data_IF_788981316218
#
_entry.id   IF_788981316218
#
_cell.length_a   1.000
_cell.length_b   1.000
_cell.length_c   1.000
_cell.angle_alpha   90.00
_cell.angle_beta   90.00
_cell.angle_gamma   90.00
#
_symmetry.space_group_name_H-M   'P 1'
#
loop_
_entity.id
_entity.type
_entity.pdbx_description
1 polymer ?
#
# COMPACT_ATOMS: atom_id res chain seq x y z
N UNK A 1 16.00 -12.70 -8.60
CA UNK A 1 14.84 -12.26 -8.81
C UNK A 1 13.55 -13.19 -9.06
N UNK A 2 12.53 -13.26 -8.02
CA UNK A 2 11.74 -14.18 -7.63
C UNK A 2 10.58 -13.17 -7.43
N UNK A 3 9.30 -13.62 -8.47
CA UNK A 3 7.72 -13.03 -7.80
C UNK A 3 7.26 -14.16 -6.97
N UNK A 4 7.03 -13.19 -6.07
CA UNK A 4 5.92 -14.29 -4.77
C UNK A 4 4.21 -14.48 -5.14
N UNK A 5 3.78 -15.07 -4.83
CA UNK A 5 2.20 -15.14 -4.98
C UNK A 5 1.62 -14.28 -3.89
N UNK A 6 0.76 -13.49 -4.43
CA UNK A 6 -0.01 -11.80 -3.32
C UNK A 6 -1.47 -12.66 -3.09
N UNK A 7 -1.55 -13.16 -1.76
CA UNK A 7 -2.21 -13.65 -0.97
C UNK A 7 -3.77 -12.88 -1.09
N UNK A 8 -4.92 -13.44 -0.97
CA UNK A 8 -6.12 -12.98 -1.18
C UNK A 8 -6.41 -12.60 0.07
N UNK A 9 -8.09 -11.70 -0.11
CA UNK A 9 -8.77 -11.47 1.35
C UNK A 9 -9.42 -12.84 1.29
N UNK A 10 -9.34 -13.01 3.22
CA UNK A 10 -9.89 -14.75 3.37
C UNK A 10 -8.51 -15.42 3.97
N UNK A 11 -7.57 -15.07 3.55
CA UNK A 11 -6.67 -15.60 4.32
C UNK A 11 -5.71 -14.91 5.48
N UNK A 12 -5.67 -15.76 6.31
CA UNK A 12 -5.44 -15.47 8.19
C UNK A 12 -4.12 -14.09 7.73
N UNK A 13 -3.15 -14.16 7.26
CA UNK A 13 -2.32 -13.24 6.91
C UNK A 13 -2.58 -12.12 6.76
N UNK A 14 -3.79 -11.50 6.27
CA UNK A 14 -3.89 -10.51 5.98
C UNK A 14 -4.37 -9.53 6.87
N UNK A 15 -4.92 -10.34 8.55
CA UNK A 15 -5.83 -9.58 9.28
C UNK A 15 -4.80 -9.54 10.41
N UNK A 16 -3.38 -9.97 10.62
CA UNK A 16 -2.85 -10.26 11.66
C UNK A 16 -1.64 -9.27 11.72
N UNK A 17 -1.61 -8.38 12.60
CA UNK A 17 -0.25 -7.58 12.94
C UNK A 17 1.03 -8.15 12.79
N UNK A 18 2.16 -7.88 12.21
CA UNK A 18 2.95 -7.10 11.77
C UNK A 18 4.20 -7.54 13.06
N UNK A 19 5.47 -7.85 12.97
CA UNK A 19 6.10 -7.71 13.85
C UNK A 19 7.29 -6.46 12.74
N UNK A 20 7.90 -5.66 14.02
CA UNK A 20 9.16 -5.22 13.86
C UNK A 20 10.18 -5.64 13.04
N UNK A 21 11.28 -5.43 12.42
CA UNK A 21 12.28 -5.71 11.82
C UNK A 21 13.46 -5.85 12.77
N UNK A 22 13.81 -6.46 12.76
CA UNK A 22 15.01 -6.31 14.31
C UNK A 22 16.87 -6.39 13.26
N UNK A 23 16.46 -7.53 12.36
CA UNK A 23 17.48 -8.02 11.83
C UNK A 23 17.62 -7.36 10.34
N UNK A 24 18.41 -6.50 9.67
CA UNK A 24 18.82 -5.75 8.43
C UNK A 24 19.60 -6.39 7.92
N UNK A 25 19.16 -7.71 7.31
CA UNK A 25 20.09 -9.04 6.91
C UNK A 25 20.14 -9.19 5.45
N UNK A 26 20.74 -10.06 4.76
CA UNK A 26 20.57 -10.54 3.57
C UNK A 26 18.73 -11.18 3.20
N UNK A 27 18.23 -11.79 4.22
CA UNK A 27 16.87 -12.01 4.08
C UNK A 27 16.14 -11.06 3.82
N UNK A 28 15.99 -10.27 4.15
CA UNK A 28 15.32 -8.60 4.08
C UNK A 28 15.68 -8.19 2.90
N UNK A 29 16.94 -8.27 2.48
CA UNK A 29 17.30 -7.66 1.10
C UNK A 29 16.44 -8.44 -0.35
N UNK A 30 16.50 -9.88 0.33
CA UNK A 30 15.92 -10.39 -0.59
C UNK A 30 14.72 -10.69 -0.64
N UNK A 31 13.66 -10.66 0.55
CA UNK A 31 12.31 -10.12 0.52
C UNK A 31 12.26 -8.66 -0.01
N UNK A 32 13.00 -7.64 -0.12
CA UNK A 32 12.08 -6.06 -0.60
C UNK A 32 12.94 -6.30 -1.72
N UNK A 33 13.79 -6.97 -2.67
CA UNK A 33 13.83 -7.13 -4.27
C UNK A 33 12.40 -8.14 -4.56
N UNK A 34 12.28 -9.31 -4.12
CA UNK A 34 11.15 -9.93 -4.52
C UNK A 34 9.91 -8.93 -4.69
N UNK A 35 9.46 -8.61 -3.29
CA UNK A 35 8.67 -7.25 -3.49
C UNK A 35 8.62 -6.19 -4.41
N UNK A 36 9.26 -5.52 -4.44
CA UNK A 36 9.41 -4.42 -6.15
C UNK A 36 9.60 -5.56 -6.98
N UNK A 37 9.94 -6.68 -7.48
CA UNK A 37 9.71 -7.20 -8.75
C UNK A 37 8.12 -7.74 -8.81
N UNK A 38 7.70 -8.21 -7.57
CA UNK A 38 6.06 -8.59 -7.49
C UNK A 38 5.35 -7.28 -7.73
N UNK A 39 5.77 -6.50 -7.33
CA UNK A 39 4.64 -4.85 -7.79
C UNK A 39 5.03 -4.26 -8.64
N UNK A 40 6.44 -4.92 -9.52
CA UNK A 40 6.22 -4.16 -10.97
C UNK A 40 5.27 -4.99 -11.85
N UNK A 41 5.60 -6.60 -11.82
CA UNK A 41 4.65 -7.22 -12.54
C UNK A 41 3.42 -7.08 -12.28
N UNK A 42 2.79 -6.91 -11.02
CA UNK A 42 1.23 -6.79 -10.85
C UNK A 42 0.85 -5.52 -11.26
N UNK A 43 1.34 -4.52 -11.55
CA UNK A 43 1.33 -3.09 -12.24
C UNK A 43 0.49 -2.40 -11.11
N UNK A 44 0.30 -2.91 -9.48
CA UNK A 44 -0.14 -1.85 -8.77
C UNK A 44 0.92 -0.78 -8.07
N UNK A 45 0.66 0.16 -7.62
CA UNK A 45 1.45 0.98 -6.89
C UNK A 45 2.09 0.96 -5.06
N UNK A 46 1.49 -0.04 -4.98
CA UNK A 46 2.24 -0.24 -3.59
C UNK A 46 1.79 -1.88 -2.85
N UNK A 47 2.63 -2.54 -2.15
CA UNK A 47 2.66 -3.74 -2.17
C UNK A 47 2.92 -4.07 -0.40
N UNK A 48 2.24 -4.62 0.40
CA UNK A 48 3.02 -4.98 1.96
C UNK A 48 3.26 -6.06 2.14
N UNK A 49 4.07 -6.68 2.65
CA UNK A 49 5.16 -8.04 3.00
C UNK A 49 3.47 -9.20 3.49
N UNK A 50 2.60 -8.79 4.29
CA UNK A 50 1.61 -9.45 4.45
C UNK A 50 0.82 -10.05 3.23
N UNK A 51 0.82 -8.85 2.33
CA UNK A 51 -0.32 -9.82 1.07
C UNK A 51 1.26 -10.53 0.24
N UNK A 52 2.26 -11.04 0.94
CA UNK A 52 3.52 -12.19 -0.04
C UNK A 52 3.29 -12.96 1.34
N UNK A 53 2.51 -13.25 2.45
CA UNK A 53 2.12 -14.51 3.31
C UNK A 53 3.38 -14.15 4.19
N UNK A 54 3.81 -12.54 4.17
CA UNK A 54 5.08 -12.20 5.17
C UNK A 54 4.81 -11.29 6.34
N UNK A 55 4.44 -11.95 7.69
CA UNK A 55 4.09 -11.14 8.76
C UNK A 55 5.44 -10.02 9.15
N UNK A 56 5.61 -9.48 8.33
CA UNK A 56 7.47 -8.25 9.19
C UNK A 56 6.42 -7.23 8.51
N UNK A 57 7.05 -6.34 9.45
CA UNK A 57 6.51 -4.94 9.07
C UNK A 57 7.40 -3.96 7.67
N UNK A 58 6.98 -4.41 6.74
CA UNK A 58 7.45 -3.85 5.51
C UNK A 58 6.85 -4.10 4.15
N UNK A 59 7.36 -3.06 3.61
CA UNK A 59 6.30 -2.41 2.16
C UNK A 59 6.88 -1.78 1.37
N UNK A 60 6.67 -1.45 0.56
CA UNK A 60 6.92 -0.98 -0.93
C UNK A 60 5.95 -0.04 -1.68
N UNK A 61 6.20 1.28 -1.57
CA UNK A 61 5.33 1.96 -2.82
C UNK A 61 6.24 3.14 -3.66
N UNK A 62 5.63 2.78 -4.83
CA UNK A 62 6.04 3.29 -6.31
C UNK A 62 5.44 5.19 -6.14
N UNK A 63 6.40 5.87 -6.71
CA UNK A 63 5.80 7.44 -6.34
C UNK A 63 5.61 7.88 -7.59
N UNK A 64 5.10 9.43 -7.84
CA UNK A 64 4.68 9.72 -9.30
C UNK A 64 5.59 9.43 -10.14
N UNK A 65 7.23 9.53 -9.60
CA UNK A 65 8.12 9.47 -10.55
C UNK A 65 8.69 8.03 -11.00
N UNK A 66 8.08 7.19 -10.58
CA UNK A 66 8.27 5.68 -11.27
C UNK A 66 9.18 5.21 -9.60
N UNK A 67 9.49 5.64 -8.94
CA UNK A 67 10.43 5.54 -7.91
C UNK A 67 10.09 4.50 -7.03
N UNK A 68 10.38 3.37 -7.11
CA UNK A 68 10.39 2.58 -5.74
C UNK A 68 10.79 2.88 -4.54
N UNK A 69 9.72 3.08 -2.95
CA UNK A 69 10.29 3.58 -1.84
C UNK A 69 10.04 2.68 -1.04
N UNK A 70 11.22 2.03 -0.17
CA UNK A 70 11.16 0.96 0.30
C UNK A 70 11.01 1.00 1.87
N UNK A 71 10.02 0.73 2.53
CA UNK A 71 9.82 1.28 4.15
C UNK A 71 9.50 -0.28 4.63
N UNK A 72 10.56 0.22 5.63
CA UNK A 72 11.17 -0.75 6.87
C UNK A 72 10.67 0.10 8.21
N UNK A 73 9.99 -0.77 8.96
CA UNK A 73 9.19 -0.59 10.17
C UNK A 73 8.51 1.13 9.79
N UNK A 74 7.52 1.30 9.30
CA UNK A 74 7.14 2.61 8.85
C UNK A 74 5.93 3.05 9.82
N UNK A 75 6.10 4.56 10.31
CA UNK A 75 5.25 5.01 10.91
C UNK A 75 4.88 6.58 10.12
N UNK A 76 3.28 6.47 10.56
CA UNK A 76 2.77 7.98 9.81
C UNK A 76 3.33 8.82 11.10
N UNK A 77 3.81 10.33 10.65
CA UNK A 77 4.60 10.66 11.84
C UNK A 77 3.74 12.43 11.74
N UNK A 78 3.01 12.52 10.27
CA UNK A 78 2.66 13.49 10.06
C UNK A 78 1.31 13.96 9.43
N UNK A 79 0.48 14.37 9.08
CA UNK A 79 -0.64 14.39 7.83
C UNK A 79 -1.54 15.05 7.70
N UNK A 80 -1.94 16.11 7.00
CA UNK A 80 -2.12 17.19 6.62
C UNK A 80 -3.94 17.05 5.46
N UNK A 81 -4.88 17.62 5.85
CA UNK A 81 -5.80 17.38 4.56
C UNK A 81 -6.50 16.39 4.34
N UNK A 82 -7.14 16.44 3.21
CA UNK A 82 -7.87 14.94 3.30
C UNK A 82 -7.84 15.05 1.63
N UNK A 83 -8.53 13.63 1.19
CA UNK A 83 -8.57 13.42 -0.21
C UNK A 83 -9.44 12.40 -0.35
N UNK A 84 -10.60 12.25 -1.39
CA UNK A 84 -11.50 11.34 -1.33
C UNK A 84 -11.45 10.42 -2.80
N UNK A 85 -11.43 9.05 -2.91
CA UNK A 85 -11.26 8.91 -4.16
C UNK A 85 -11.63 7.19 -4.20
N UNK A 86 -11.31 7.08 -5.58
CA UNK A 86 -11.30 5.66 -5.65
C UNK A 86 -10.25 4.54 -4.99
N UNK A 87 -10.12 3.09 -4.55
CA UNK A 87 -9.46 2.76 -4.01
C UNK A 87 -9.47 1.61 -4.08
N UNK A 88 -8.71 0.10 -4.49
CA UNK A 88 -8.32 -0.95 -4.71
C UNK A 88 -7.20 -1.77 -4.27
N UNK A 89 -6.80 -2.85 -3.88
CA UNK A 89 -6.16 -3.86 -3.19
C UNK A 89 -5.89 -5.21 -4.54
N UNK A 90 -4.57 -5.66 -4.47
CA UNK A 90 -4.21 -6.72 -5.23
C UNK A 90 -4.79 -7.80 -4.52
N UNK A 91 -4.96 -7.53 -3.24
CA UNK A 91 -5.08 -8.99 -2.36
C UNK A 91 -7.14 -8.57 -2.01
N UNK A 92 -7.63 -7.75 -3.02
CA UNK A 92 -9.19 -7.67 -3.57
C UNK A 92 -9.39 -7.43 -4.56
N UNK A 93 -9.20 -8.30 -5.65
CA UNK A 93 -9.34 -8.26 -6.93
C UNK A 93 -10.54 -8.40 -7.57
N UNK A 94 -10.83 -7.21 -8.40
CA UNK A 94 -11.81 -6.69 -8.83
C UNK A 94 -12.71 -6.08 -8.57
N UNK A 95 -12.32 -5.47 -7.03
CA UNK A 95 -13.49 -4.41 -6.05
C UNK A 95 -12.36 -3.57 -5.69
N UNK A 96 -13.57 -2.27 -6.02
CA UNK A 96 -13.07 -0.91 -5.31
C UNK A 96 -14.37 -0.24 -4.52
N UNK A 97 -13.31 0.85 -3.69
CA UNK A 97 -14.08 1.48 -2.87
C UNK A 97 -14.12 2.95 -2.87
N UNK A 98 -14.62 4.01 -2.46
CA UNK A 98 -14.48 5.47 -2.51
C UNK A 98 -14.24 5.21 -0.95
N UNK A 99 -12.79 5.84 -0.83
CA UNK A 99 -12.43 5.76 0.60
C UNK A 99 -11.47 7.33 0.84
N UNK A 100 -11.67 8.00 2.43
CA UNK A 100 -11.25 9.12 2.60
C UNK A 100 -9.63 9.08 3.20
N UNK A 101 -8.58 9.33 2.86
CA UNK A 101 -7.60 9.65 3.39
C UNK A 101 -7.06 11.03 4.00
N UNK A 102 -5.56 11.21 4.59
CA UNK A 102 -5.23 12.38 4.12
C UNK A 102 -4.78 12.59 3.00
N UNK A 103 -4.48 14.09 2.61
CA UNK A 103 -3.94 14.13 1.39
C UNK A 103 -2.41 14.46 1.34
N UNK A 104 -1.92 14.68 2.60
CA UNK A 104 -0.60 14.86 2.63
C UNK A 104 -0.01 13.97 3.96
N UNK A 105 0.91 12.99 3.24
CA UNK A 105 1.59 12.15 4.29
C UNK A 105 3.03 11.88 4.38
N UNK A 106 3.74 12.29 6.05
CA UNK A 106 4.69 12.29 6.15
C UNK A 106 4.84 10.87 6.90
N UNK A 107 5.98 9.83 6.52
CA UNK A 107 6.62 8.36 7.01
C UNK A 107 7.72 9.05 7.53
N UNK A 108 7.94 8.31 9.12
CA UNK A 108 9.12 8.42 9.11
C UNK A 108 9.79 6.14 9.11
N UNK A 109 10.58 5.83 8.46
CA UNK A 109 11.00 4.52 8.70
C UNK A 109 12.64 3.88 8.00
N UNK A 110 12.57 3.30 7.72
CA UNK A 110 14.36 2.66 7.97
C UNK A 110 14.15 1.84 6.60
N UNK A 111 15.59 2.17 5.98
CA UNK A 111 15.80 1.58 4.57
C UNK A 111 16.55 0.35 4.85
N UNK A 112 16.57 -0.56 3.74
CA UNK A 112 17.13 -1.90 3.55
C UNK A 112 18.56 -2.06 4.96
N UNK A 113 19.09 -1.27 4.92
CA UNK A 113 20.37 -1.10 6.09
C UNK A 113 20.19 -0.87 7.99
N UNK A 114 18.69 -0.24 7.92
CA UNK A 114 18.90 -0.12 9.08
C UNK A 114 18.99 1.77 9.14
N UNK A 115 19.14 2.04 8.42
CA UNK A 115 19.27 3.63 8.83
C UNK A 115 17.77 4.45 8.94
N UNK A 116 17.92 5.42 9.47
CA UNK A 116 16.30 6.20 9.69
C UNK A 116 16.43 6.99 8.35
N UNK A 117 14.91 7.53 8.32
CA UNK A 117 14.53 8.38 6.90
C UNK A 117 12.85 9.03 7.31
N UNK A 118 12.93 10.05 6.59
CA UNK A 118 11.30 10.31 6.29
C UNK A 118 11.57 10.70 4.78
N UNK A 119 10.10 10.59 4.77
CA UNK A 119 9.31 11.05 3.50
C UNK A 119 8.55 11.32 3.67
N UNK A 120 7.88 12.04 2.70
CA UNK A 120 6.55 13.23 2.42
C UNK A 120 6.26 13.03 1.13
N UNK A 121 4.87 12.69 1.12
CA UNK A 121 4.32 13.03 -0.55
C UNK A 121 2.62 13.13 -0.36
N UNK A 122 2.43 13.27 -1.46
CA UNK A 122 0.58 13.89 -1.30
C UNK A 122 0.02 13.24 -2.54
N UNK A 123 -1.66 13.44 -2.76
CA UNK A 123 -2.17 12.84 -3.24
C UNK A 123 -2.66 10.88 -3.76
N UNK A 124 -1.83 10.86 -4.38
CA UNK A 124 -1.98 8.76 -4.83
C UNK A 124 -1.01 8.29 -3.61
N UNK A 125 0.55 8.60 -3.96
CA UNK A 125 1.50 8.08 -3.20
C UNK A 125 1.07 7.96 -1.39
N UNK A 126 0.75 9.81 -1.14
CA UNK A 126 0.45 9.91 0.45
C UNK A 126 -0.72 8.52 0.50
N UNK A 127 -1.73 8.28 -0.48
CA UNK A 127 -2.69 7.42 -0.35
C UNK A 127 -2.47 5.49 0.05
N UNK A 128 -1.56 5.66 -0.73
CA UNK A 128 -0.48 4.17 -1.04
C UNK A 128 0.01 4.27 0.00
N UNK A 129 1.02 5.08 1.08
CA UNK A 129 1.30 4.96 2.38
C UNK A 129 0.18 4.70 2.98
N UNK A 130 -0.62 5.37 3.50
CA UNK A 130 -1.57 4.93 4.27
C UNK A 130 -2.40 3.38 4.01
N UNK A 131 -2.65 3.13 2.82
CA UNK A 131 -2.97 1.69 2.49
C UNK A 131 -1.70 0.67 3.16
N UNK A 132 -0.64 1.01 2.78
CA UNK A 132 0.43 -0.58 2.58
C UNK A 132 0.45 -0.41 4.44
N UNK A 133 0.77 0.59 4.98
CA UNK A 133 0.71 0.79 6.06
C UNK A 133 -0.25 0.08 7.14
N UNK A 134 -1.52 0.07 6.80
CA UNK A 134 -2.40 -0.56 7.58
C UNK A 134 -2.09 -1.91 7.55
N UNK A 135 -1.88 -2.37 6.08
CA UNK A 135 -1.89 -3.96 5.97
C UNK A 135 -0.92 -4.60 7.05
N UNK A 136 0.05 -3.39 7.51
CA UNK A 136 0.93 -4.06 8.30
C UNK A 136 0.35 -4.39 9.79
N UNK A 137 -0.89 -3.86 10.54
CA UNK A 137 -1.75 -3.68 11.68
C UNK A 137 -2.84 -4.79 11.07
N UNK A 138 -2.52 -5.47 10.10
CA UNK A 138 -3.81 -6.15 9.50
C UNK A 138 -5.37 -5.80 8.79
N UNK A 139 -5.53 -4.23 8.49
CA UNK A 139 -6.46 -3.52 8.02
C UNK A 139 -6.38 -3.87 6.61
N UNK A 140 -7.28 -3.70 5.97
CA UNK A 140 -7.89 -3.28 4.38
C UNK A 140 -8.99 -2.30 4.46
N UNK A 141 -8.67 -2.01 2.98
CA UNK A 141 -9.41 -0.49 2.79
C UNK A 141 -10.80 -0.75 2.82
N UNK A 142 -11.27 -1.76 2.94
CA UNK A 142 -12.75 -2.37 2.88
C UNK A 142 -13.20 -2.06 3.95
N UNK A 143 -12.67 -2.13 5.14
CA UNK A 143 -12.93 -1.19 6.60
C UNK A 143 -13.29 0.18 6.17
N UNK A 144 -13.07 1.07 5.43
CA UNK A 144 -12.87 1.99 5.41
C UNK A 144 -13.96 3.10 4.15
N UNK A 145 -15.00 1.77 3.63
CA UNK A 145 -15.95 2.43 2.26
C UNK A 145 -16.99 1.34 3.42
N UNK A 146 -18.00 2.64 2.92
CA UNK A 146 -19.65 1.59 3.61
C UNK A 146 -19.87 0.61 2.23
N UNK A 147 -19.75 0.77 1.19
CA UNK A 147 -20.03 0.08 -0.03
C UNK A 147 -18.59 -0.26 -1.12
N UNK A 148 -18.98 -1.25 -1.36
CA UNK A 148 -17.70 -2.02 -2.81
C UNK A 148 -18.44 -1.70 -3.93
N UNK A 149 -17.99 -1.02 -4.95
CA UNK A 149 -18.52 -0.45 -5.78
C UNK A 149 -18.93 -1.93 -7.09
N UNK A 150 -20.39 -1.96 -7.63
CA UNK A 150 -20.64 -2.89 -8.50
C UNK A 150 -19.32 -2.26 -9.87
N UNK A 151 -19.59 -3.04 -10.92
CA UNK A 151 -19.12 -2.41 -12.36
C UNK A 151 -19.67 -1.70 -12.79
N UNK A 152 -20.96 -1.90 -12.80
CA UNK A 152 -21.80 -0.48 -13.02
C UNK A 152 -21.49 0.82 -12.38
N UNK A 153 -21.60 0.62 -11.15
CA UNK A 153 -20.92 2.33 -10.06
C UNK A 153 -19.62 2.34 -10.15
N UNK A 154 -18.45 1.73 -10.44
CA UNK A 154 -17.30 1.89 -11.18
C UNK A 154 -16.79 2.90 -12.38
N UNK A 155 -17.73 2.05 -13.32
CA UNK A 155 -17.50 2.80 -14.80
C UNK A 155 -18.23 4.62 -14.93
N UNK A 156 -19.79 4.68 -13.49
CA UNK A 156 -19.86 5.98 -13.38
C UNK A 156 -19.24 6.93 -12.44
N UNK A 157 -18.47 6.28 -11.65
CA UNK A 157 -17.69 6.93 -11.04
C UNK A 157 -16.76 7.67 -11.87
N UNK A 158 -16.12 6.75 -12.72
CA UNK A 158 -15.02 7.16 -13.55
C UNK A 158 -15.41 7.81 -14.21
N UNK A 159 -16.47 8.48 -15.36
CA UNK A 159 -17.34 8.58 -16.01
C UNK A 159 -17.69 9.92 -15.48
N UNK A 160 -17.81 10.43 -14.23
CA UNK A 160 -17.92 11.68 -13.70
C UNK A 160 -16.72 12.06 -13.36
N UNK A 161 -15.33 11.65 -12.60
CA UNK A 161 -14.12 12.50 -13.11
C UNK A 161 -13.86 12.88 -13.82
N UNK A 162 -13.94 12.29 -14.95
CA UNK A 162 -13.82 12.31 -16.39
C UNK A 162 -14.26 14.14 -17.09
N UNK A 163 -15.45 13.57 -16.67
CA UNK A 163 -16.08 15.15 -16.77
C UNK A 163 -15.84 16.05 -16.05
N UNK A 164 -15.54 16.06 -14.49
CA UNK A 164 -15.22 17.37 -13.79
C UNK A 164 -13.90 17.64 -14.37
N UNK A 165 -12.98 16.97 -14.82
CA UNK A 165 -11.51 16.87 -15.14
C UNK A 165 -11.67 17.48 -16.72
N UNK A 166 -12.87 17.87 -17.46
CA UNK A 166 -12.74 18.66 -18.42
C UNK A 166 -13.17 19.64 -18.23
#
# INVERSE_FOLDING_TARGET
MALRRIVLQGEDCLTKVCRPVTDFDNRLHILLNDMKDTLLDSGGVGLAAPQVGILRRVCVVQNENDEIIELVNPEIVYTQGEQTGLEGCLSVPGKFGVVTRPEVVRVRAQDRDGNFFEVEDSDLTARCFCHEIEHLDGHLFVEHTDHLLTEEELQEYIRRQEEDEA
#
